data_IF_350827712536
#
_entry.id   IF_350827712536
#
_cell.length_a   1.000
_cell.length_b   1.000
_cell.length_c   1.000
_cell.angle_alpha   90.00
_cell.angle_beta   90.00
_cell.angle_gamma   90.00
#
_symmetry.space_group_name_H-M   'P 1'
#
loop_
_entity.id
_entity.type
_entity.pdbx_description
1 polymer ?
#
# COMPACT_ATOMS: atom_id res chain seq x y z
N UNK A 1 -2.77 5.58 -13.59
CA UNK A 1 -3.92 5.62 -12.79
C UNK A 1 -2.84 5.25 -11.19
N UNK A 2 -3.00 5.83 -10.26
CA UNK A 2 -2.64 5.34 -9.01
C UNK A 2 -3.72 4.07 -8.24
N UNK A 3 -3.36 3.58 -7.82
CA UNK A 3 -4.24 2.53 -6.86
C UNK A 3 -3.38 2.30 -5.61
N UNK A 4 -4.58 2.62 -4.53
CA UNK A 4 -4.72 2.62 -3.38
C UNK A 4 -4.58 1.10 -3.03
N UNK A 5 -3.56 0.19 -2.38
CA UNK A 5 -3.09 -1.24 -2.25
C UNK A 5 -2.98 -1.86 -0.73
N UNK A 6 -3.36 -2.86 -0.64
CA UNK A 6 -3.76 -3.21 0.21
C UNK A 6 -2.84 -4.75 0.18
N UNK A 7 -2.08 -5.48 1.32
CA UNK A 7 -1.38 -6.55 1.36
C UNK A 7 -1.45 -7.03 2.73
N UNK A 8 -2.74 -8.41 3.03
CA UNK A 8 -2.76 -8.60 4.70
C UNK A 8 -2.23 -9.36 5.34
N UNK A 9 -0.93 -10.17 4.33
CA UNK A 9 0.09 -10.85 5.08
C UNK A 9 1.29 -10.90 4.36
N UNK A 10 1.52 -9.79 4.99
CA UNK A 10 3.31 -9.71 4.13
C UNK A 10 4.09 -11.25 3.59
N UNK A 11 4.49 -11.90 4.83
CA UNK A 11 5.15 -12.93 4.39
C UNK A 11 4.48 -14.18 3.73
N UNK A 12 2.86 -14.10 3.51
CA UNK A 12 2.67 -14.99 2.26
C UNK A 12 2.86 -14.05 0.80
N UNK A 13 2.58 -12.79 0.47
CA UNK A 13 2.71 -12.07 -0.70
C UNK A 13 4.88 -11.94 -0.75
N UNK A 14 5.58 -11.78 0.07
CA UNK A 14 6.76 -12.12 -0.01
C UNK A 14 6.89 -13.57 -0.80
N UNK A 15 6.44 -14.55 -0.25
CA UNK A 15 6.80 -15.77 -0.47
C UNK A 15 6.34 -16.33 -1.89
N UNK A 16 4.85 -15.81 -2.52
CA UNK A 16 4.83 -15.35 -3.91
C UNK A 16 5.16 -15.10 -5.22
N UNK A 17 5.91 -14.24 -4.32
CA UNK A 17 6.55 -13.23 -5.28
C UNK A 17 7.42 -13.79 -6.15
N UNK A 18 7.79 -14.70 -5.68
CA UNK A 18 9.03 -15.68 -7.14
C UNK A 18 8.46 -16.47 -7.97
N UNK A 19 7.30 -16.72 -7.82
CA UNK A 19 6.55 -17.60 -8.86
C UNK A 19 5.45 -16.42 -9.26
N UNK A 20 5.35 -15.13 -8.49
CA UNK A 20 4.23 -14.43 -9.52
C UNK A 20 5.21 -14.01 -11.32
N UNK A 21 6.49 -13.86 -10.64
CA UNK A 21 8.06 -13.56 -11.33
C UNK A 21 8.09 -14.22 -12.42
N UNK A 22 7.97 -15.86 -12.12
CA UNK A 22 8.49 -16.98 -13.08
C UNK A 22 7.00 -17.02 -13.74
N UNK A 23 6.39 -17.07 -13.67
CA UNK A 23 4.57 -17.23 -14.28
C UNK A 23 4.04 -15.81 -15.31
N UNK A 24 4.63 -16.22 -16.32
CA UNK A 24 4.33 -15.09 -17.66
C UNK A 24 3.54 -14.93 -17.73
N UNK A 25 2.61 -15.82 -17.13
CA UNK A 25 0.43 -15.83 -17.21
C UNK A 25 0.15 -14.80 -16.37
N UNK A 26 1.18 -14.39 -15.01
CA UNK A 26 0.23 -14.02 -13.94
C UNK A 26 -0.26 -12.57 -14.11
N UNK A 27 -1.15 -11.93 -13.83
CA UNK A 27 -1.83 -10.71 -14.28
C UNK A 27 -0.56 -9.74 -13.80
N UNK A 28 0.18 -9.74 -12.44
CA UNK A 28 1.49 -9.32 -11.59
C UNK A 28 2.70 -9.59 -12.34
N UNK A 29 2.59 -10.34 -13.89
CA UNK A 29 4.50 -10.73 -13.85
C UNK A 29 4.92 -9.38 -14.46
N UNK A 30 4.39 -8.75 -15.05
CA UNK A 30 4.74 -7.39 -16.05
C UNK A 30 4.44 -6.51 -15.45
N UNK A 31 4.25 -6.48 -14.22
CA UNK A 31 4.15 -5.17 -12.78
C UNK A 31 5.32 -5.44 -11.53
N UNK A 32 5.88 -6.78 -11.40
CA UNK A 32 6.51 -6.90 -10.65
C UNK A 32 8.27 -7.25 -10.70
N UNK A 33 9.33 -7.23 -10.26
CA UNK A 33 10.57 -7.36 -11.13
C UNK A 33 11.29 -7.83 -9.68
N UNK A 34 12.41 -8.52 -9.93
CA UNK A 34 13.62 -9.15 -8.73
C UNK A 34 14.65 -7.72 -8.66
N UNK A 35 14.62 -6.95 -7.89
CA UNK A 35 16.20 -6.63 -7.66
C UNK A 35 16.95 -7.08 -6.45
N UNK A 36 17.63 -8.00 -6.91
CA UNK A 36 18.50 -9.33 -5.86
C UNK A 36 19.15 -7.89 -4.66
N UNK A 37 18.20 -8.41 -3.71
CA UNK A 37 18.19 -9.44 -3.39
C UNK A 37 16.55 -9.43 -3.37
N UNK A 38 15.70 -8.21 -3.16
CA UNK A 38 14.71 -7.37 -2.91
C UNK A 38 13.16 -8.24 -4.33
N UNK A 39 12.63 -7.61 -4.06
CA UNK A 39 11.17 -7.41 -5.50
C UNK A 39 10.80 -6.24 -5.26
N UNK A 40 10.59 -5.47 -6.45
CA UNK A 40 9.36 -4.16 -6.55
C UNK A 40 8.61 -3.96 -7.66
N UNK A 41 7.72 -3.03 -7.67
CA UNK A 41 7.01 -3.30 -8.71
C UNK A 41 7.51 -2.66 -9.65
N UNK A 42 7.36 -3.29 -11.19
CA UNK A 42 8.35 -2.54 -12.10
C UNK A 42 7.87 -1.43 -12.64
N UNK A 43 8.95 -0.41 -13.24
CA UNK A 43 8.56 1.20 -13.42
C UNK A 43 8.80 2.03 -12.63
N UNK A 44 10.12 1.89 -11.80
CA UNK A 44 10.57 3.26 -11.25
C UNK A 44 9.48 3.81 -10.11
N UNK A 45 8.79 3.07 -9.86
CA UNK A 45 7.26 3.66 -9.01
C UNK A 45 7.77 3.49 -7.37
N UNK A 46 8.59 4.44 -6.51
CA UNK A 46 9.01 4.70 -5.46
C UNK A 46 7.18 4.89 -4.81
N UNK A 47 6.89 3.76 -5.38
CA UNK A 47 5.38 4.19 -4.12
C UNK A 47 5.56 4.00 -2.47
N UNK A 48 4.71 5.26 -1.99
CA UNK A 48 4.94 5.14 -0.53
C UNK A 48 3.99 4.35 -0.20
N UNK A 49 4.74 3.08 1.12
CA UNK A 49 4.75 2.02 1.36
C UNK A 49 4.33 2.31 2.95
N UNK A 50 3.21 1.96 3.15
CA UNK A 50 3.37 1.55 4.69
C UNK A 50 3.04 0.39 5.51
N UNK A 51 3.75 -0.19 6.74
CA UNK A 51 3.97 -1.27 7.38
C UNK A 51 2.93 -1.24 8.22
N UNK A 52 2.30 -1.98 9.07
CA UNK A 52 1.48 -2.16 9.99
C UNK A 52 1.76 -3.86 10.51
N UNK A 53 2.85 -4.18 11.09
CA UNK A 53 3.16 -5.72 11.89
C UNK A 53 3.14 -6.47 10.26
N UNK A 54 2.53 -7.28 10.26
CA UNK A 54 2.43 -8.38 8.90
C UNK A 54 1.52 -7.79 7.53
N UNK A 55 1.41 -6.54 8.07
CA UNK A 55 -0.17 -5.94 6.86
C UNK A 55 1.00 -4.57 6.04
N UNK A 56 0.34 -4.42 4.73
CA UNK A 56 1.24 -2.87 4.43
C UNK A 56 0.18 -2.26 3.98
N UNK A 57 0.06 -1.08 3.38
CA UNK A 57 -0.80 -0.01 2.50
C UNK A 57 0.12 0.17 1.42
N UNK A 58 -0.06 0.92 0.26
CA UNK A 58 0.45 1.05 -0.97
C UNK A 58 -0.20 1.58 -1.87
N UNK A 59 0.73 2.43 -2.75
CA UNK A 59 0.10 3.11 -3.70
C UNK A 59 0.77 2.86 -4.68
N UNK A 60 0.23 1.51 -5.75
CA UNK A 60 0.71 1.50 -7.08
C UNK A 60 0.84 2.15 -7.85
N UNK A 61 1.51 2.90 -8.37
CA UNK A 61 1.84 4.24 -9.57
C UNK A 61 1.41 3.27 -11.15
N UNK A 62 0.62 3.40 -12.11
CA UNK A 62 0.82 2.79 -13.31
C UNK A 62 0.26 1.50 -13.49
N UNK A 63 -0.17 0.71 -12.45
CA UNK A 63 -0.45 -0.66 -12.77
C UNK A 63 -2.10 -0.55 -13.18
N UNK A 64 -2.98 -1.03 -14.21
CA UNK A 64 -4.13 -1.41 -14.38
C UNK A 64 -5.24 -2.52 -12.94
N UNK A 65 -6.12 -1.72 -12.62
CA UNK A 65 -6.67 -2.61 -11.96
C UNK A 65 -6.78 -3.72 -11.92
N UNK A 66 -7.44 -4.34 -12.87
CA UNK A 66 -7.57 -5.79 -13.73
C UNK A 66 -6.03 -6.92 -13.48
N UNK A 67 -5.03 -6.14 -13.14
CA UNK A 67 -3.67 -6.89 -13.18
C UNK A 67 -4.18 -7.30 -11.52
N UNK A 68 -4.64 -6.86 -10.61
CA UNK A 68 -5.31 -7.40 -8.97
C UNK A 68 -6.47 -8.11 -8.88
N UNK A 69 -7.38 -7.90 -10.06
CA UNK A 69 -8.56 -8.86 -9.71
C UNK A 69 -8.03 -9.98 -9.83
N UNK A 70 -9.41 -11.12 -8.59
CA UNK A 70 -9.28 -11.97 -8.29
C UNK A 70 -7.98 -12.54 -7.07
N UNK A 71 -6.83 -11.34 -7.40
CA UNK A 71 -5.80 -11.61 -6.26
C UNK A 71 -6.17 -11.82 -5.13
N UNK A 72 -5.76 -12.77 -3.89
CA UNK A 72 -6.10 -12.75 -2.85
C UNK A 72 -5.08 -11.60 -1.87
N UNK A 73 -3.57 -12.25 -2.37
CA UNK A 73 -2.65 -11.73 -1.62
C UNK A 73 -1.88 -10.05 -1.76
N UNK A 74 -2.81 -9.45 -2.65
CA UNK A 74 -2.82 -7.92 -2.50
C UNK A 74 -4.22 -7.42 -3.30
N UNK A 75 -5.24 -6.69 -2.36
CA UNK A 75 -6.08 -6.31 -2.62
C UNK A 75 -6.21 -4.38 -3.48
N UNK A 76 -6.77 -3.86 -3.75
CA UNK A 76 -7.02 -3.02 -4.47
C UNK A 76 -8.02 -2.00 -3.46
N UNK A 77 -7.96 -1.39 -2.64
CA UNK A 77 -8.95 -0.40 -1.88
C UNK A 77 -9.59 0.74 -2.72
N UNK A 78 -8.85 1.38 -3.37
CA UNK A 78 -9.37 2.39 -4.25
C UNK A 78 -8.01 3.16 -5.47
N UNK A 79 -8.69 4.53 -5.20
CA UNK A 79 -7.73 4.99 -6.66
C UNK A 79 -7.46 6.11 -5.84
N UNK A 80 -6.38 7.00 -6.16
CA UNK A 80 -5.94 8.70 -6.10
C UNK A 80 -6.41 9.32 -7.40
N UNK A 81 -7.19 10.11 -7.02
CA UNK A 81 -8.09 10.72 -7.89
C UNK A 81 -8.32 11.96 -8.22
N UNK A 82 -7.53 13.25 -8.80
CA UNK A 82 -7.20 14.84 -8.44
C UNK A 82 -6.43 14.95 -7.25
N UNK A 83 -5.06 13.62 -7.01
CA UNK A 83 -4.57 13.65 -5.82
C UNK A 83 -5.38 14.00 -4.17
N UNK A 84 -6.71 13.16 -4.15
CA UNK A 84 -7.48 12.37 -3.13
C UNK A 84 -7.75 11.50 -2.90
N UNK A 85 -7.89 10.84 -1.64
CA UNK A 85 -8.18 9.18 -1.94
C UNK A 85 -9.14 8.81 -2.07
N UNK A 86 -9.84 8.25 -3.44
CA UNK A 86 -11.08 7.87 -2.98
C UNK A 86 -11.32 6.01 -3.04
N UNK A 87 -11.77 6.03 -1.96
CA UNK A 87 -11.99 4.27 -2.01
C UNK A 87 -13.62 3.70 -2.75
N UNK A 88 -13.61 2.24 -2.81
CA UNK A 88 -14.47 1.78 -3.45
C UNK A 88 -15.40 1.55 -2.70
N UNK A 89 -15.22 1.66 -1.04
CA UNK A 89 -16.52 1.48 -0.23
C UNK A 89 -16.02 1.83 0.86
N UNK A 90 -17.01 2.16 1.95
CA UNK A 90 -16.54 2.50 3.25
C UNK A 90 -16.05 0.91 3.77
N UNK A 91 -16.00 0.19 4.04
CA UNK A 91 -15.57 -0.92 4.56
C UNK A 91 -14.03 -1.39 3.76
N UNK A 92 -13.61 -1.05 2.71
CA UNK A 92 -12.04 -0.45 2.12
C UNK A 92 -11.49 0.88 2.68
N UNK A 93 -12.05 1.93 3.23
CA UNK A 93 -11.69 2.92 3.81
C UNK A 93 -11.44 2.57 5.46
N UNK A 94 -12.55 1.59 5.76
CA UNK A 94 -11.78 1.17 7.16
C UNK A 94 -10.95 -0.04 7.53
N UNK A 95 -10.35 -0.65 6.27
CA UNK A 95 -8.89 -1.74 5.82
C UNK A 95 -8.20 -0.42 6.02
N UNK A 96 -8.37 0.16 4.94
CA UNK A 96 -7.29 1.72 5.20
C UNK A 96 -6.74 2.06 6.37
N UNK A 97 -7.86 2.49 7.47
CA UNK A 97 -7.67 3.09 8.30
C UNK A 97 -7.20 2.73 9.39
N UNK A 98 -7.78 1.68 9.65
CA UNK A 98 -7.38 0.10 10.55
C UNK A 98 -5.30 -0.02 10.28
N UNK A 99 -5.10 -0.02 9.09
CA UNK A 99 -3.88 -0.59 8.80
C UNK A 99 -3.29 0.72 8.57
N UNK A 100 -3.15 1.82 8.58
CA UNK A 100 -2.20 3.34 8.18
C UNK A 100 -2.66 3.33 10.04
N UNK A 101 -3.20 3.22 11.00
CA UNK A 101 -3.51 3.52 12.44
C UNK A 101 -4.15 4.76 12.73
N UNK A 102 -4.10 5.16 14.02
CA UNK A 102 -4.99 6.70 14.54
C UNK A 102 -4.21 7.22 13.65
N UNK A 103 -5.65 8.07 13.10
CA UNK A 103 -4.64 9.69 12.38
C UNK A 103 -4.41 10.40 13.76
N UNK A 104 -4.98 10.51 15.00
CA UNK A 104 -4.44 11.17 16.09
C UNK A 104 -3.53 10.65 17.22
N UNK A 105 -2.25 11.02 16.87
CA UNK A 105 -0.95 10.33 17.98
C UNK A 105 -0.91 11.78 18.61
N UNK A 106 -0.56 10.79 20.01
CA UNK A 106 0.19 11.89 20.92
C UNK A 106 1.17 11.78 21.38
N UNK A 107 2.30 12.77 21.19
CA UNK A 107 3.59 12.49 21.90
C UNK A 107 3.92 13.48 22.92
N UNK A 108 4.94 13.25 24.10
CA UNK A 108 5.87 14.39 24.58
C UNK A 108 6.47 15.12 23.57
N UNK A 109 6.32 16.64 23.80
CA UNK A 109 7.33 16.95 23.23
C UNK A 109 9.17 17.28 24.19
N UNK A 110 9.55 18.42 24.01
CA UNK A 110 11.36 18.28 24.25
C UNK A 110 10.78 19.18 25.61
N UNK A 111 9.83 19.80 25.75
CA UNK A 111 9.47 20.66 27.38
C UNK A 111 8.52 19.96 28.19
N UNK A 112 8.46 18.83 27.66
CA UNK A 112 7.56 17.90 28.84
C UNK A 112 5.79 17.98 28.19
N UNK A 113 5.18 18.51 27.47
CA UNK A 113 4.01 18.95 27.23
C UNK A 113 3.51 18.03 26.37
N UNK A 114 2.39 17.69 26.00
CA UNK A 114 1.23 16.64 25.67
C UNK A 114 0.83 17.42 24.30
N UNK A 115 1.41 17.18 22.98
CA UNK A 115 1.15 17.60 21.33
C UNK A 115 0.27 16.47 21.27
N UNK A 116 -0.79 17.01 20.40
CA UNK A 116 -1.89 15.93 19.54
C UNK A 116 -1.99 16.23 18.13
N UNK A 117 -1.50 15.37 17.29
CA UNK A 117 -0.90 15.57 15.81
C UNK A 117 -1.93 14.34 14.71
N UNK A 118 -2.47 15.15 14.14
CA UNK A 118 -3.72 14.39 12.97
C UNK A 118 -2.98 14.51 11.88
N UNK A 119 -1.90 12.55 11.60
CA UNK A 119 -1.74 12.22 10.47
C UNK A 119 -2.70 12.45 9.48
N UNK A 120 -2.36 13.06 8.16
CA UNK A 120 -3.38 13.33 7.50
C UNK A 120 -3.46 11.10 7.12
N UNK A 121 -4.86 11.40 6.21
CA UNK A 121 -5.44 10.27 5.59
C UNK A 121 -4.26 9.75 4.59
N UNK A 122 -3.22 9.88 3.96
CA UNK A 122 -2.64 9.81 2.61
C UNK A 122 -1.26 9.50 3.10
N UNK A 123 -0.91 8.06 2.64
CA UNK A 123 0.64 7.97 2.58
C UNK A 123 1.17 8.63 1.53
N UNK A 124 2.94 9.02 2.15
CA UNK A 124 3.78 10.14 1.16
C UNK A 124 3.35 11.35 0.94
N UNK A 125 2.57 11.56 1.73
CA UNK A 125 2.33 13.31 2.02
C UNK A 125 3.18 14.04 2.93
N UNK A 126 4.68 14.68 2.59
CA UNK A 126 4.75 15.27 3.40
C UNK A 126 4.36 16.56 3.55
N UNK A 127 4.25 17.18 5.02
CA UNK A 127 3.19 18.19 5.04
C UNK A 127 4.45 19.03 5.31
#
# INVERSE_FOLDING_TARGET
MDLITYVPNLQAFRTALPDIVADESHPLHNYVQRIDPEYQFNKGTHTPVHYNGNESLSVCRNVPRDAFDGQTIIQVLGEVVNKEYVFDSEQTESTYDRVWGPLEVTYIDDNGDQQTHTRPPKMGVFA
#
